data_IF_603957312571
#
_entry.id   IF_603957312571
#
_cell.length_a   1.000
_cell.length_b   1.000
_cell.length_c   1.000
_cell.angle_alpha   90.00
_cell.angle_beta   90.00
_cell.angle_gamma   90.00
#
_symmetry.space_group_name_H-M   'P 1'
#
loop_
_entity.id
_entity.type
_entity.pdbx_description
1 polymer ?
#
# COMPACT_ATOMS: atom_id res chain seq x y z
N UNK A 1 24.39 15.25 14.72
CA UNK A 1 23.30 14.66 14.16
C UNK A 1 23.55 12.88 13.84
N UNK A 2 22.47 12.36 13.86
CA UNK A 2 22.47 10.88 13.92
C UNK A 2 22.39 10.95 12.01
N UNK A 3 23.21 9.67 11.32
CA UNK A 3 24.01 9.25 10.21
C UNK A 3 23.41 8.15 9.97
N UNK A 4 22.55 7.60 9.30
CA UNK A 4 22.32 6.32 8.86
C UNK A 4 22.45 6.00 7.00
N UNK A 5 23.38 4.51 7.06
CA UNK A 5 23.43 3.87 5.93
C UNK A 5 22.25 3.30 5.84
N UNK A 6 21.94 3.15 4.16
CA UNK A 6 20.48 2.68 3.80
C UNK A 6 20.22 1.15 4.30
N UNK A 7 21.32 0.50 4.95
CA UNK A 7 20.90 -0.94 5.57
C UNK A 7 20.27 -0.64 6.97
N UNK A 8 20.89 0.66 7.41
CA UNK A 8 20.30 1.14 9.40
C UNK A 8 19.18 1.58 9.03
N UNK A 9 18.64 2.35 7.42
CA UNK A 9 17.07 2.22 7.21
C UNK A 9 16.42 1.39 7.39
N UNK A 10 16.80 0.58 6.48
CA UNK A 10 16.25 -0.99 6.02
C UNK A 10 15.55 -1.46 7.22
N UNK A 11 16.70 -1.59 8.54
CA UNK A 11 16.38 -2.48 9.70
C UNK A 11 15.45 -1.87 10.85
N UNK A 12 15.99 -0.17 10.74
CA UNK A 12 14.82 0.39 11.27
C UNK A 12 13.37 0.62 11.06
N UNK A 13 13.18 0.50 9.79
CA UNK A 13 12.09 0.60 8.92
C UNK A 13 10.89 -0.19 8.31
N UNK A 14 11.64 -1.55 8.51
CA UNK A 14 11.66 -2.62 8.08
C UNK A 14 11.28 -2.95 6.43
N UNK A 15 11.43 -1.47 5.99
CA UNK A 15 11.80 -1.08 4.42
C UNK A 15 12.68 -2.37 3.93
N UNK A 16 12.76 -2.88 2.63
CA UNK A 16 13.99 -3.72 1.97
C UNK A 16 14.74 -1.87 1.28
N UNK A 17 15.94 -2.01 0.96
CA UNK A 17 16.95 -1.66 0.84
C UNK A 17 16.18 -1.20 -0.62
N UNK A 18 15.47 -1.79 -1.63
CA UNK A 18 15.65 -1.54 -2.71
C UNK A 18 14.09 -0.26 -2.85
N UNK A 19 13.19 -0.93 -1.55
CA UNK A 19 11.97 -0.05 -1.42
C UNK A 19 12.62 1.36 -0.99
N UNK A 20 13.76 1.69 -0.54
CA UNK A 20 14.49 2.80 0.05
C UNK A 20 15.16 3.80 -1.20
N UNK A 21 15.74 2.71 -2.05
CA UNK A 21 15.95 3.20 -3.34
C UNK A 21 15.57 3.62 -4.11
N UNK A 22 13.82 3.48 -3.87
CA UNK A 22 12.65 3.52 -4.66
C UNK A 22 12.58 4.73 -4.13
N UNK A 23 11.95 4.95 -3.12
CA UNK A 23 11.79 6.22 -2.89
C UNK A 23 12.84 7.66 -2.80
N UNK A 24 14.13 6.82 -2.60
CA UNK A 24 14.96 8.43 -2.87
C UNK A 24 14.92 8.69 -5.02
N UNK A 25 14.50 7.71 -5.63
CA UNK A 25 14.41 7.78 -6.75
C UNK A 25 13.27 8.64 -7.00
N UNK A 26 12.32 8.77 -6.11
CA UNK A 26 11.10 9.75 -6.60
C UNK A 26 10.88 10.67 -5.25
N UNK A 27 12.47 11.41 -5.03
CA UNK A 27 12.78 12.18 -4.85
C UNK A 27 12.36 12.64 -3.16
N UNK A 28 11.72 11.52 -2.56
CA UNK A 28 10.72 11.74 -1.35
C UNK A 28 11.50 11.64 -0.03
N UNK A 29 13.16 11.10 -0.48
CA UNK A 29 13.64 11.21 0.29
C UNK A 29 15.35 11.70 -0.06
N UNK A 30 16.05 12.29 0.50
CA UNK A 30 17.35 12.22 0.29
C UNK A 30 18.76 12.33 0.81
N UNK A 31 19.56 11.95 0.51
CA UNK A 31 20.65 11.28 1.33
C UNK A 31 21.36 13.00 1.51
N UNK A 32 22.25 12.58 3.23
CA UNK A 32 22.30 14.47 3.59
C UNK A 32 24.10 14.29 2.19
N UNK A 33 24.77 13.39 2.45
CA UNK A 33 25.85 13.70 2.14
C UNK A 33 26.76 11.97 1.44
N UNK A 34 27.65 11.87 0.57
CA UNK A 34 28.15 11.11 0.32
C UNK A 34 29.42 11.10 1.13
N UNK A 35 29.77 10.17 1.57
CA UNK A 35 31.16 9.90 1.78
C UNK A 35 32.04 9.61 1.82
N UNK A 36 33.64 9.75 1.34
CA UNK A 36 34.86 9.62 0.24
C UNK A 36 35.05 7.65 0.17
N UNK A 37 34.06 7.17 1.23
CA UNK A 37 34.27 5.49 0.17
C UNK A 37 32.73 5.40 -0.08
N UNK A 38 32.51 6.46 -1.12
CA UNK A 38 31.39 6.45 -1.82
C UNK A 38 29.96 5.98 -1.38
N UNK A 39 29.66 5.70 0.00
CA UNK A 39 28.48 5.73 0.84
C UNK A 39 27.83 6.53 0.80
N UNK A 40 26.24 6.71 1.07
CA UNK A 40 25.41 7.45 1.05
C UNK A 40 25.05 7.10 2.38
N UNK A 41 24.90 8.47 2.89
CA UNK A 41 24.47 8.33 4.50
C UNK A 41 22.86 9.63 4.16
N UNK A 42 22.13 9.10 5.60
CA UNK A 42 21.06 9.37 5.58
C UNK A 42 20.61 10.37 6.84
N UNK A 43 20.18 11.61 7.11
CA UNK A 43 19.72 12.18 8.26
C UNK A 43 18.44 11.36 9.24
N UNK A 44 18.34 11.95 10.62
CA UNK A 44 17.30 11.34 11.24
C UNK A 44 16.25 11.35 10.45
N UNK A 45 15.72 13.02 9.46
CA UNK A 45 14.40 12.75 8.91
C UNK A 45 13.89 12.48 7.63
N UNK A 46 15.25 11.38 6.94
CA UNK A 46 14.84 10.45 5.98
C UNK A 46 14.28 9.42 6.67
N UNK A 47 15.14 9.10 8.26
CA UNK A 47 13.80 8.08 8.99
C UNK A 47 12.71 7.96 8.88
N UNK A 48 12.40 9.29 9.91
CA UNK A 48 10.98 9.88 10.23
C UNK A 48 9.98 9.82 8.53
N UNK A 49 10.63 10.45 7.87
CA UNK A 49 9.89 10.33 6.38
C UNK A 49 9.55 8.61 5.56
N UNK A 50 10.54 7.65 6.10
CA UNK A 50 10.48 6.63 5.59
C UNK A 50 8.95 5.53 6.68
N UNK A 51 9.46 5.87 7.83
CA UNK A 51 7.95 5.58 8.61
C UNK A 51 7.19 6.20 8.66
N UNK A 52 7.12 7.09 8.20
CA UNK A 52 5.55 7.70 7.41
C UNK A 52 5.31 6.90 6.07
N UNK A 53 6.21 7.13 5.18
CA UNK A 53 5.48 6.34 4.04
C UNK A 53 5.39 4.48 4.61
N UNK A 54 6.00 4.11 4.98
CA UNK A 54 5.51 2.50 6.07
C UNK A 54 4.37 2.79 6.53
N UNK A 55 4.02 3.87 7.28
CA UNK A 55 2.68 3.86 7.89
C UNK A 55 1.46 4.02 6.99
N UNK A 56 1.68 4.87 5.85
CA UNK A 56 0.49 4.99 4.77
C UNK A 56 0.46 3.75 4.18
N UNK A 57 1.49 3.07 3.43
CA UNK A 57 1.60 1.83 2.74
C UNK A 57 0.62 0.52 3.79
N UNK A 58 0.76 0.83 4.92
CA UNK A 58 -0.10 -0.21 5.85
C UNK A 58 -1.47 -0.22 6.03
N UNK A 59 -1.84 1.08 4.92
CA UNK A 59 -3.21 1.96 5.00
C UNK A 59 -3.73 1.95 3.65
N UNK A 60 -2.73 0.63 2.84
CA UNK A 60 -2.67 0.82 1.19
C UNK A 60 -2.81 1.83 0.21
N UNK A 61 -2.43 3.48 1.42
CA UNK A 61 -2.39 4.46 0.45
C UNK A 61 -1.65 4.42 -0.74
N UNK A 62 -1.61 4.78 -1.99
CA UNK A 62 -1.16 4.61 -3.12
C UNK A 62 0.23 5.50 -3.29
N UNK A 63 0.93 5.51 -3.99
CA UNK A 63 2.26 6.35 -3.87
C UNK A 63 1.24 7.63 -3.95
N UNK A 64 0.59 8.18 -4.88
CA UNK A 64 0.36 9.36 -5.05
C UNK A 64 -0.21 9.87 -3.57
N UNK A 65 -1.33 9.38 -3.49
CA UNK A 65 -1.67 9.89 -2.52
C UNK A 65 -0.64 10.17 -0.93
N UNK A 66 -0.07 9.38 -0.92
CA UNK A 66 1.56 9.57 -0.02
C UNK A 66 2.38 10.67 -0.37
N UNK A 67 2.61 11.04 -1.74
CA UNK A 67 3.34 12.06 -2.17
C UNK A 67 2.43 13.54 -1.78
N UNK A 68 1.44 13.22 -2.31
CA UNK A 68 0.70 14.21 -1.92
C UNK A 68 0.01 14.71 -0.14
N UNK A 69 0.08 13.77 1.03
CA UNK A 69 0.54 13.98 1.59
C UNK A 69 1.26 14.29 2.66
N UNK A 70 2.54 14.22 2.10
CA UNK A 70 3.92 14.69 1.79
C UNK A 70 4.32 15.90 1.83
N UNK A 71 3.36 16.21 0.30
CA UNK A 71 3.65 17.72 0.40
C UNK A 71 2.81 18.88 0.96
N UNK A 72 1.56 18.55 1.88
CA UNK A 72 0.90 19.28 2.61
C UNK A 72 1.88 19.06 3.82
N UNK A 73 2.37 17.69 4.51
CA UNK A 73 2.93 17.82 5.91
C UNK A 73 3.96 18.78 5.19
N UNK A 74 4.47 19.70 4.80
CA UNK A 74 5.68 20.90 4.59
C UNK A 74 5.21 21.98 4.47
N UNK A 75 3.79 22.54 4.73
CA UNK A 75 2.61 23.15 4.72
C UNK A 75 2.16 23.37 5.76
N UNK A 76 2.65 23.92 6.97
CA UNK A 76 1.97 23.53 8.52
C UNK A 76 0.98 24.41 8.78
N UNK A 77 1.10 25.26 8.08
CA UNK A 77 -0.38 26.55 8.35
C UNK A 77 -1.57 26.53 7.36
N UNK A 78 -1.84 25.08 6.48
CA UNK A 78 -2.67 24.95 5.61
C UNK A 78 -3.70 24.05 6.79
N UNK A 79 -4.99 24.18 6.30
CA UNK A 79 -5.83 23.45 7.11
C UNK A 79 -5.80 22.14 6.72
N UNK A 80 -6.10 21.07 7.31
CA UNK A 80 -6.22 19.70 7.25
C UNK A 80 -7.11 19.21 6.45
N UNK A 81 -8.43 20.31 6.02
CA UNK A 81 -9.38 19.67 4.91
C UNK A 81 -8.40 19.08 3.68
N UNK A 82 -7.44 19.24 3.22
CA UNK A 82 -7.41 18.35 2.42
C UNK A 82 -6.76 17.09 2.47
N UNK A 83 -6.28 16.49 4.02
CA UNK A 83 -5.66 15.79 4.15
C UNK A 83 -7.12 14.81 4.57
N UNK A 84 -8.11 15.12 5.14
CA UNK A 84 -9.15 14.47 5.41
C UNK A 84 -10.15 14.70 3.91
N UNK A 85 -9.58 15.22 3.02
CA UNK A 85 -10.29 14.64 1.25
C UNK A 85 -10.12 13.89 0.92
N UNK A 86 -8.81 13.16 1.62
CA UNK A 86 -7.43 12.15 0.42
C UNK A 86 -8.20 10.68 1.16
N UNK A 87 -8.27 10.72 2.52
CA UNK A 87 -8.88 9.64 3.62
C UNK A 87 -10.23 9.53 3.13
N UNK A 88 -11.03 10.32 3.05
CA UNK A 88 -12.42 9.95 2.68
C UNK A 88 -12.84 9.68 1.36
N UNK A 89 -11.85 10.02 0.47
CA UNK A 89 -11.70 9.21 -0.89
C UNK A 89 -11.42 7.84 -0.73
N UNK A 90 -10.38 7.62 0.15
CA UNK A 90 -9.92 6.15 0.37
C UNK A 90 -10.75 5.50 1.05
N UNK A 91 -11.24 6.05 1.75
CA UNK A 91 -12.11 5.51 2.50
C UNK A 91 -13.44 5.07 1.74
N UNK A 92 -13.68 5.25 0.87
CA UNK A 92 -14.75 5.02 0.04
C UNK A 92 -14.86 4.68 -1.11
N UNK A 93 -13.32 4.35 -1.78
CA UNK A 93 -12.52 3.49 -2.30
C UNK A 93 -12.99 2.10 -1.82
N UNK A 94 -12.47 1.86 -0.63
CA UNK A 94 -12.15 0.73 0.02
C UNK A 94 -13.99 0.10 0.13
N UNK A 95 -14.70 1.00 1.31
CA UNK A 95 -15.92 0.38 0.59
C UNK A 95 -16.53 -0.06 -0.42
N UNK A 96 -16.24 0.60 -1.66
CA UNK A 96 -16.64 0.34 -3.19
C UNK A 96 -16.46 -1.44 -2.83
N UNK A 97 -14.72 -1.32 -2.91
CA UNK A 97 -14.11 -2.84 -3.03
C UNK A 97 -14.84 -3.93 -2.18
N UNK A 98 -14.92 -3.82 -0.77
CA UNK A 98 -15.88 -4.32 -0.01
C UNK A 98 -17.18 -4.91 -0.47
N UNK A 99 -17.97 -4.06 -1.10
CA UNK A 99 -19.36 -4.36 -1.52
C UNK A 99 -19.15 -5.26 -2.96
N UNK A 100 -18.02 -4.95 -3.74
CA UNK A 100 -18.22 -6.30 -4.92
C UNK A 100 -17.45 -7.21 -4.35
N UNK A 101 -16.59 -7.32 -3.89
CA UNK A 101 -16.49 -8.11 -3.08
C UNK A 101 -17.02 -8.94 -2.39
N UNK A 102 -18.05 -8.54 -1.50
CA UNK A 102 -19.51 -9.26 -1.04
C UNK A 102 -20.47 -9.93 -1.89
N UNK A 103 -20.76 -9.19 -3.03
CA UNK A 103 -21.27 -9.79 -4.44
C UNK A 103 -20.60 -10.96 -4.91
N UNK A 104 -19.43 -10.73 -5.23
CA UNK A 104 -18.34 -12.02 -5.73
C UNK A 104 -18.65 -13.21 -4.76
N UNK A 105 -18.86 -12.96 -3.49
CA UNK A 105 -18.59 -14.01 -2.52
C UNK A 105 -19.64 -14.45 -2.53
N UNK A 106 -20.92 -14.14 -2.58
CA UNK A 106 -21.88 -14.29 -3.17
C UNK A 106 -22.64 -15.61 -3.95
N UNK A 107 -22.19 -14.80 -4.77
CA UNK A 107 -22.31 -15.31 -6.84
C UNK A 107 -21.34 -16.58 -6.58
N UNK A 108 -19.97 -16.95 -6.00
CA UNK A 108 -19.45 -18.00 -5.76
C UNK A 108 -20.46 -18.65 -4.72
N UNK A 109 -20.74 -18.59 -3.47
CA UNK A 109 -21.38 -19.60 -2.70
C UNK A 109 -22.70 -19.87 -3.09
N UNK A 110 -23.56 -19.46 -4.09
CA UNK A 110 -24.91 -19.52 -4.75
C UNK A 110 -24.23 -20.54 -5.68
N UNK A 111 -23.16 -20.77 -6.67
CA UNK A 111 -22.20 -21.76 -7.43
C UNK A 111 -22.10 -23.25 -6.32
N UNK A 112 -21.56 -23.01 -5.22
CA UNK A 112 -21.41 -23.60 -4.16
C UNK A 112 -22.52 -24.74 -4.33
N UNK A 113 -23.45 -23.75 -3.79
CA UNK A 113 -24.65 -24.41 -3.34
C UNK A 113 -25.49 -25.12 -4.22
N UNK A 114 -25.46 -24.70 -5.64
CA UNK A 114 -26.25 -25.80 -6.83
C UNK A 114 -25.84 -27.17 -6.74
N UNK A 115 -23.85 -27.64 -6.38
CA UNK A 115 -23.78 -29.23 -5.99
C UNK A 115 -23.81 -29.31 -5.09
N UNK A 116 -25.28 -30.46 -4.88
CA UNK A 116 -24.85 -31.66 -3.59
C UNK A 116 -23.37 -32.21 -3.16
N UNK A 117 -23.11 -32.27 -2.08
CA UNK A 117 -21.75 -33.16 -1.69
C UNK A 117 -21.48 -35.04 -2.41
N UNK A 118 -22.62 -35.46 -2.97
CA UNK A 118 -22.90 -36.78 -3.25
C UNK A 118 -23.31 -37.09 -4.70
N UNK A 119 -22.57 -36.21 -6.03
CA UNK A 119 -22.70 -36.33 -7.25
C UNK A 119 -20.90 -36.94 -7.86
N UNK A 120 -21.33 -37.54 -9.17
CA UNK A 120 -20.11 -37.62 -9.94
C UNK A 120 -20.06 -36.62 -10.45
N UNK A 121 -18.68 -36.52 -11.31
CA UNK A 121 -18.09 -35.19 -12.12
C UNK A 121 -18.95 -34.53 -13.44
N UNK A 122 -19.62 -35.92 -13.70
CA UNK A 122 -20.88 -36.47 -15.05
C UNK A 122 -22.38 -35.62 -14.28
N UNK A 123 -22.12 -35.45 -13.47
CA UNK A 123 -23.44 -34.51 -12.98
C UNK A 123 -23.47 -33.52 -11.57
N UNK A 124 -21.94 -32.75 -12.09
CA UNK A 124 -21.49 -31.98 -10.95
C UNK A 124 -22.43 -30.29 -11.89
N UNK A 125 -23.22 -30.21 -10.94
CA UNK A 125 -23.90 -28.88 -11.73
C UNK A 125 -22.96 -27.35 -11.80
N UNK A 126 -22.17 -27.21 -10.63
CA UNK A 126 -21.09 -26.42 -11.00
C UNK A 126 -20.43 -26.34 -12.30
N UNK A 127 -20.34 -27.31 -12.78
CA UNK A 127 -19.41 -27.41 -14.12
C UNK A 127 -20.14 -27.25 -15.35
N UNK A 128 -21.59 -27.81 -15.10
CA UNK A 128 -22.71 -27.44 -16.11
C UNK A 128 -22.52 -25.83 -15.92
N UNK A 129 -22.75 -25.28 -14.40
CA UNK A 129 -23.54 -23.68 -15.19
C UNK A 129 -22.50 -23.47 -15.76
N UNK A 130 -20.52 -23.47 -15.43
CA UNK A 130 -19.66 -22.60 -15.77
C UNK A 130 -19.46 -23.07 -17.47
N UNK A 131 -19.98 -24.00 -17.82
CA UNK A 131 -19.73 -24.23 -19.51
C UNK A 131 -21.09 -23.96 -20.37
N UNK A 132 -22.25 -23.32 -19.23
CA UNK A 132 -23.33 -22.78 -20.12
C UNK A 132 -23.19 -21.24 -19.96
N UNK A 133 -22.07 -20.52 -19.82
CA UNK A 133 -21.80 -19.16 -20.54
C UNK A 133 -20.95 -19.31 -21.53
#
# INVERSE_FOLDING_TARGET
MATYKIGELSKKTGLTTDSIRFYESKQLIQPSFRADNNYRYYHEDALKRLLFIQRCRALDLSLQEIETLIALEQQPQQNCQAVNEIIDLHLAQVEKKLAELHKFQQELQQLRQSCNAQSTIDHCQILKQLEAE
#
